data_IF_883715042654
#
_entry.id   IF_883715042654
#
_cell.length_a   1.000
_cell.length_b   1.000
_cell.length_c   1.000
_cell.angle_alpha   90.00
_cell.angle_beta   90.00
_cell.angle_gamma   90.00
#
_symmetry.space_group_name_H-M   'P 1'
#
loop_
_entity.id
_entity.type
_entity.pdbx_description
1 polymer ?
#
# COMPACT_ATOMS: atom_id res chain seq x y z
N UNK A 1 2.54 19.11 52.01
CA UNK A 1 1.40 19.55 51.17
C UNK A 1 2.12 19.59 49.25
N UNK A 2 2.97 18.66 50.01
CA UNK A 2 4.04 18.68 48.43
C UNK A 2 4.21 17.11 47.79
N UNK A 3 4.37 15.96 48.21
CA UNK A 3 3.77 14.71 47.19
C UNK A 3 2.99 14.40 46.52
N UNK A 4 1.83 15.11 46.28
CA UNK A 4 0.65 14.64 45.41
C UNK A 4 1.16 15.26 44.02
N UNK A 5 1.85 16.20 43.81
CA UNK A 5 1.77 16.59 42.65
C UNK A 5 3.19 15.98 41.73
N UNK A 6 4.11 15.18 42.47
CA UNK A 6 4.79 14.43 41.77
C UNK A 6 4.42 12.92 40.93
N UNK A 7 3.59 11.99 41.68
CA UNK A 7 2.74 11.07 41.12
C UNK A 7 2.06 11.24 40.47
N UNK A 8 1.77 12.42 40.09
CA UNK A 8 0.64 13.08 38.71
C UNK A 8 1.65 12.96 37.27
N UNK A 9 2.86 13.59 37.59
CA UNK A 9 3.62 13.66 36.48
C UNK A 9 4.28 12.46 35.70
N UNK A 10 4.64 11.32 37.07
CA UNK A 10 4.99 10.54 36.75
C UNK A 10 3.67 9.38 35.60
N UNK A 11 2.79 9.74 36.08
CA UNK A 11 1.80 8.98 34.99
C UNK A 11 1.29 9.15 33.40
N UNK A 12 1.85 10.72 33.40
CA UNK A 12 1.45 11.20 31.72
C UNK A 12 2.79 11.04 30.69
N UNK A 13 4.26 10.40 31.69
CA UNK A 13 5.15 9.63 30.72
C UNK A 13 4.66 8.28 30.15
N UNK A 14 3.75 7.43 30.59
CA UNK A 14 3.64 6.20 30.03
C UNK A 14 3.01 6.05 28.53
N UNK A 15 2.52 7.67 28.68
CA UNK A 15 1.51 7.21 27.35
C UNK A 15 2.04 7.77 26.20
N UNK A 16 3.36 8.25 26.01
CA UNK A 16 4.76 8.04 25.11
C UNK A 16 4.41 6.43 24.64
N UNK A 17 3.48 5.94 24.11
CA UNK A 17 3.67 5.31 23.50
C UNK A 17 4.33 4.97 22.02
N UNK A 18 5.53 4.00 22.43
CA UNK A 18 5.88 3.55 20.89
C UNK A 18 5.23 3.26 20.01
N UNK A 19 5.08 4.37 19.54
CA UNK A 19 4.75 4.94 17.81
C UNK A 19 6.12 4.34 16.89
N UNK A 20 5.40 2.86 17.15
CA UNK A 20 6.39 2.14 16.10
C UNK A 20 5.57 3.19 14.52
N UNK A 21 6.74 3.63 14.16
CA UNK A 21 6.60 3.78 13.03
C UNK A 21 6.35 2.97 12.14
N UNK A 22 5.14 2.77 11.72
CA UNK A 22 4.60 1.94 10.54
C UNK A 22 4.57 2.33 9.36
N UNK A 23 5.23 1.68 8.44
CA UNK A 23 5.63 2.46 7.27
C UNK A 23 4.62 3.62 6.61
N UNK A 24 4.71 3.83 5.74
CA UNK A 24 4.15 5.24 5.03
C UNK A 24 2.64 4.63 4.26
N UNK A 25 2.71 3.00 4.13
CA UNK A 25 1.56 2.43 3.72
C UNK A 25 1.05 1.27 4.51
N UNK A 26 -0.14 1.31 4.67
CA UNK A 26 -0.79 -0.31 5.01
C UNK A 26 -0.25 -1.65 4.28
N UNK A 27 -0.24 -3.06 4.86
CA UNK A 27 0.22 -3.98 4.62
C UNK A 27 -0.93 -5.18 3.82
N UNK A 28 -2.06 -4.37 3.96
CA UNK A 28 -3.39 -4.99 2.81
C UNK A 28 -4.50 -3.85 3.06
N UNK A 29 -5.45 -4.22 1.87
CA UNK A 29 -6.56 -3.45 2.14
C UNK A 29 -7.62 -3.82 3.44
N UNK A 30 -7.63 -4.75 4.27
CA UNK A 30 -8.04 -4.79 5.19
C UNK A 30 -7.48 -3.95 6.41
N UNK A 31 -6.36 -3.99 6.27
CA UNK A 31 -5.39 -3.03 7.28
C UNK A 31 -5.76 -1.52 7.01
N UNK A 32 -5.86 -1.00 5.56
CA UNK A 32 -5.83 0.16 5.60
C UNK A 32 -7.49 0.55 5.40
N UNK A 33 -8.29 -0.13 5.27
CA UNK A 33 -9.93 -0.16 5.91
C UNK A 33 -10.06 -0.42 7.22
N UNK A 34 -9.49 -1.15 8.09
CA UNK A 34 -9.52 -0.74 9.54
C UNK A 34 -9.09 0.51 10.44
N UNK A 35 -8.40 1.03 9.64
CA UNK A 35 -7.35 2.54 10.01
C UNK A 35 -7.98 3.28 9.64
N UNK A 36 -9.28 3.56 8.41
CA UNK A 36 -9.99 4.74 8.05
C UNK A 36 -9.70 4.91 6.87
N UNK A 37 -8.52 4.71 6.17
CA UNK A 37 -7.55 5.58 5.51
C UNK A 37 -7.77 4.90 3.89
N UNK A 38 -8.97 4.20 3.17
CA UNK A 38 -8.79 3.03 2.23
C UNK A 38 -9.75 3.70 1.67
N UNK A 39 -9.69 4.67 0.12
CA UNK A 39 -10.23 5.37 -0.71
C UNK A 39 -10.97 4.49 -1.95
N UNK A 40 -9.90 3.48 -2.79
CA UNK A 40 -10.73 2.52 -3.33
C UNK A 40 -9.65 1.23 -3.08
N UNK A 41 -10.85 -0.04 -3.79
CA UNK A 41 -9.87 -1.27 -3.80
C UNK A 41 -10.75 -2.21 -4.98
N UNK A 42 -9.56 -2.37 -5.92
CA UNK A 42 -9.70 -2.97 -7.09
C UNK A 42 -9.81 -4.18 -6.85
N UNK A 43 -10.54 -4.66 -7.57
CA UNK A 43 -10.87 -6.39 -7.47
C UNK A 43 -10.08 -7.14 -8.83
N UNK A 44 -9.32 -8.21 -7.93
CA UNK A 44 -7.95 -8.79 -8.78
C UNK A 44 -8.58 -10.36 -9.43
N UNK A 45 -8.34 -10.66 -10.69
CA UNK A 45 -8.78 -12.26 -11.10
C UNK A 45 -7.70 -13.23 -10.65
N UNK A 46 -8.25 -14.46 -10.18
CA UNK A 46 -7.49 -15.31 -9.60
C UNK A 46 -6.39 -15.60 -10.34
N UNK A 47 -6.74 -15.84 -11.77
CA UNK A 47 -5.09 -16.01 -12.60
C UNK A 47 -4.75 -15.00 -12.91
N UNK A 48 -4.65 -13.84 -12.47
CA UNK A 48 -4.44 -12.74 -12.78
C UNK A 48 -2.33 -12.44 -12.68
N UNK A 49 -1.81 -12.63 -13.78
CA UNK A 49 -0.20 -12.81 -13.88
C UNK A 49 0.61 -11.50 -14.32
N UNK A 50 1.47 -11.18 -13.92
CA UNK A 50 2.56 -10.28 -14.24
C UNK A 50 3.97 -10.91 -14.39
N UNK A 51 3.88 -11.79 -15.40
CA UNK A 51 5.27 -12.87 -15.30
C UNK A 51 5.18 -13.96 -14.10
N UNK A 52 6.66 -13.63 -13.23
CA UNK A 52 6.82 -14.68 -12.31
C UNK A 52 6.00 -13.63 -10.76
N UNK A 53 4.80 -12.93 -11.32
CA UNK A 53 4.38 -12.27 -10.18
C UNK A 53 2.73 -12.56 -10.35
N UNK A 54 2.05 -12.46 -8.87
CA UNK A 54 0.96 -12.48 -8.63
C UNK A 54 0.31 -11.41 -8.08
N UNK A 55 -0.72 -10.32 -9.09
CA UNK A 55 -0.90 -9.40 -8.04
C UNK A 55 -2.12 -10.17 -6.92
N UNK A 56 -1.95 -9.42 -5.60
CA UNK A 56 -2.44 -10.04 -4.46
C UNK A 56 -3.72 -8.89 -4.37
N UNK A 57 -3.32 -7.86 -4.89
CA UNK A 57 -4.16 -6.67 -3.94
C UNK A 57 -3.61 -5.43 -4.50
N UNK A 58 -5.00 -4.78 -4.73
CA UNK A 58 -4.34 -3.34 -5.01
C UNK A 58 -5.83 -2.14 -3.96
N UNK A 59 -4.97 -1.11 -4.48
CA UNK A 59 -6.07 -0.05 -3.48
C UNK A 59 -5.36 1.63 -3.58
N UNK A 60 -6.09 1.99 -3.08
CA UNK A 60 -6.00 3.50 -3.09
C UNK A 60 -6.25 4.38 -1.30
N UNK A 61 -5.11 4.61 -0.92
CA UNK A 61 -5.22 4.90 0.50
C UNK A 61 -5.10 7.01 0.63
N UNK A 62 -5.31 7.29 1.64
CA UNK A 62 -5.08 8.47 1.92
C UNK A 62 -3.83 9.66 1.30
N UNK A 63 -3.88 10.44 0.71
CA UNK A 63 -2.73 11.08 0.07
C UNK A 63 -2.21 10.77 -1.14
N UNK A 64 -3.48 9.92 -1.79
CA UNK A 64 -3.60 9.34 -3.24
C UNK A 64 -2.20 8.54 -3.27
N UNK A 65 -2.32 7.47 -2.59
CA UNK A 65 -1.47 6.51 -2.82
C UNK A 65 -2.02 4.98 -3.04
N UNK A 66 -1.93 4.61 -4.39
CA UNK A 66 -2.06 3.73 -5.04
C UNK A 66 -0.67 2.54 -4.56
N UNK A 67 -0.88 1.89 -4.15
CA UNK A 67 -0.58 0.72 -3.73
C UNK A 67 -0.68 -1.05 -4.67
N UNK A 68 0.30 -1.54 -5.27
CA UNK A 68 -0.27 -2.92 -5.55
C UNK A 68 0.74 -3.61 -4.68
N UNK A 69 0.26 -4.90 -3.96
CA UNK A 69 0.67 -5.56 -3.47
C UNK A 69 0.92 -6.67 -4.68
N UNK A 70 2.19 -7.70 -4.18
CA UNK A 70 2.20 -8.55 -5.25
C UNK A 70 2.84 -10.31 -4.58
N UNK A 71 2.84 -11.13 -4.96
CA UNK A 71 3.09 -12.39 -4.88
C UNK A 71 4.75 -12.63 -5.87
N UNK A 72 5.72 -12.87 -5.54
CA UNK A 72 6.75 -13.04 -6.27
C UNK A 72 8.22 -12.47 -5.76
N UNK A 73 9.47 -12.51 -6.62
CA UNK A 73 10.80 -12.61 -5.83
C UNK A 73 11.07 -11.47 -5.49
N UNK A 74 11.60 -11.26 -4.79
CA UNK A 74 12.21 -10.18 -3.77
C UNK A 74 13.27 -9.10 -4.58
N UNK A 75 13.70 -9.50 -6.06
CA UNK A 75 14.33 -8.73 -6.67
C UNK A 75 14.24 -7.11 -7.26
N UNK A 76 14.82 -6.36 -6.76
CA UNK A 76 14.65 -5.03 -6.83
C UNK A 76 15.35 -4.66 -7.75
N UNK A 77 15.38 -5.23 -9.20
CA UNK A 77 15.51 -5.07 -10.56
C UNK A 77 14.43 -5.01 -11.51
N UNK A 78 14.29 -4.13 -12.52
CA UNK A 78 13.56 -4.35 -14.02
C UNK A 78 13.33 -5.17 -14.23
N UNK A 79 12.08 -5.30 -15.09
CA UNK A 79 10.97 -4.21 -15.03
C UNK A 79 10.33 -4.00 -13.54
N UNK A 80 9.50 -3.11 -13.66
CA UNK A 80 8.63 -2.63 -12.41
C UNK A 80 6.97 -3.07 -12.97
N UNK A 81 6.66 -3.10 -11.86
CA UNK A 81 4.63 -2.86 -12.35
C UNK A 81 4.49 -1.54 -12.23
N UNK A 82 4.35 -1.38 -13.64
CA UNK A 82 3.95 -0.35 -14.22
C UNK A 82 2.28 0.11 -14.58
N UNK A 83 1.69 1.21 -14.51
CA UNK A 83 -0.02 1.50 -14.27
C UNK A 83 0.34 2.55 -16.04
N UNK A 84 -0.90 1.64 -16.78
CA UNK A 84 -0.98 2.68 -18.12
C UNK A 84 -1.61 3.73 -17.57
N UNK A 85 -0.95 4.50 -18.23
CA UNK A 85 -1.17 6.37 -18.18
C UNK A 85 -0.86 6.32 -16.87
N UNK A 86 -0.09 6.11 -16.26
CA UNK A 86 0.78 6.67 -15.33
C UNK A 86 2.44 6.73 -15.45
N UNK A 87 3.16 7.43 -15.32
CA UNK A 87 4.97 7.64 -15.51
C UNK A 87 5.92 7.27 -14.39
N UNK A 88 7.06 6.97 -14.69
CA UNK A 88 7.99 7.29 -13.44
C UNK A 88 7.89 8.29 -12.43
N UNK A 89 7.57 9.84 -13.28
CA UNK A 89 7.40 10.53 -11.79
C UNK A 89 6.04 10.53 -11.23
N UNK A 90 4.99 9.41 -11.25
CA UNK A 90 4.16 9.24 -10.30
C UNK A 90 4.51 7.81 -9.60
N UNK A 91 5.96 7.03 -9.84
CA UNK A 91 6.38 6.40 -8.61
C UNK A 91 6.98 6.82 -7.75
N UNK A 92 6.95 6.05 -6.71
CA UNK A 92 6.95 6.46 -5.39
C UNK A 92 7.71 5.76 -4.53
N UNK A 93 7.77 4.87 -4.60
CA UNK A 93 8.66 3.38 -4.01
C UNK A 93 8.37 2.23 -4.01
N UNK A 94 8.75 1.28 -4.22
CA UNK A 94 8.77 -0.35 -3.42
C UNK A 94 9.32 -0.58 -2.16
N UNK A 95 8.48 -1.63 -2.01
CA UNK A 95 9.50 -2.01 -0.44
C UNK A 95 8.63 -3.54 -0.33
N UNK A 96 9.10 -3.99 0.39
CA UNK A 96 8.96 -4.98 1.19
C UNK A 96 9.48 -5.49 2.66
N UNK A 97 8.91 -6.56 3.24
CA UNK A 97 9.31 -7.33 4.69
C UNK A 97 10.08 -8.20 4.19
N UNK A 98 11.08 -9.05 5.19
CA UNK A 98 12.35 -9.79 4.86
C UNK A 98 11.95 -10.80 4.55
N UNK A 99 10.70 -10.81 4.92
CA UNK A 99 9.81 -12.67 4.09
C UNK A 99 8.05 -12.55 3.50
N UNK A 100 7.81 -10.80 3.41
CA UNK A 100 6.53 -10.86 3.39
C UNK A 100 6.52 -10.32 1.82
N UNK A 101 5.21 -10.07 0.74
CA UNK A 101 5.12 -9.47 -0.11
C UNK A 101 5.70 -8.26 -0.88
N UNK A 102 5.91 -8.12 -1.76
CA UNK A 102 6.47 -6.85 -2.56
C UNK A 102 5.60 -6.19 -2.56
N UNK A 103 5.81 -4.54 -2.50
CA UNK A 103 4.78 -3.82 -2.68
C UNK A 103 5.49 -2.24 -3.67
N UNK A 104 4.39 -2.23 -4.47
CA UNK A 104 5.10 -0.58 -5.47
C UNK A 104 3.46 0.11 -5.49
N UNK A 105 4.42 1.75 -4.91
CA UNK A 105 3.31 2.40 -4.67
C UNK A 105 3.63 3.17 -5.77
N UNK A 106 2.70 4.01 -6.03
CA UNK A 106 2.04 5.33 -7.15
C UNK A 106 1.64 5.70 -6.40
N UNK A 107 1.67 7.26 -7.14
CA UNK A 107 -0.12 8.43 -7.39
C UNK A 107 -0.79 7.87 -7.70
N UNK A 108 -2.20 7.96 -7.14
CA UNK A 108 -3.11 7.63 -7.73
C UNK A 108 -3.73 8.28 -8.74
N UNK A 109 -4.23 7.82 -9.89
CA UNK A 109 -4.70 9.00 -10.35
C UNK A 109 -6.10 9.84 -9.87
N UNK A 110 -6.83 11.09 -10.51
CA UNK A 110 -7.68 12.03 -10.18
C UNK A 110 -8.62 12.28 -11.06
N UNK A 111 -9.29 12.35 -11.19
CA UNK A 111 -10.69 11.20 -10.75
C UNK A 111 -9.85 9.75 -10.41
N UNK A 112 -10.61 9.11 -9.70
CA UNK A 112 -10.05 7.74 -9.25
C UNK A 112 -10.89 6.61 -10.27
N UNK A 113 -9.98 6.05 -11.43
CA UNK A 113 -9.85 5.49 -12.39
C UNK A 113 -11.52 3.81 -12.27
N UNK A 114 -12.43 3.76 -12.88
CA UNK A 114 -13.38 2.35 -12.61
C UNK A 114 -12.53 1.38 -12.87
N UNK A 115 -10.93 1.42 -13.61
CA UNK A 115 -10.09 0.89 -14.28
C UNK A 115 -8.72 0.71 -13.96
N UNK A 116 -8.10 0.03 -14.05
CA UNK A 116 -6.60 -0.18 -13.96
C UNK A 116 -5.85 -0.98 -15.01
N UNK A 117 -4.85 -0.53 -16.06
CA UNK A 117 -3.72 -1.74 -16.45
C UNK A 117 -2.80 -1.90 -15.49
N UNK A 118 -2.65 -3.12 -15.20
CA UNK A 118 -1.02 -2.99 -14.80
C UNK A 118 -0.18 -3.75 -16.04
N UNK A 119 1.14 -2.91 -15.65
CA UNK A 119 1.84 -3.98 -16.38
C UNK A 119 3.19 -4.42 -16.06
N UNK A 120 4.10 -5.31 -16.93
CA UNK A 120 5.34 -5.38 -16.42
C UNK A 120 5.68 -6.40 -18.01
N UNK A 121 6.58 -5.83 -18.45
CA UNK A 121 7.51 -6.49 -19.80
C UNK A 121 6.24 -6.44 -20.73
N UNK A 122 6.09 -7.60 -21.57
CA UNK A 122 4.91 -7.74 -22.28
C UNK A 122 3.58 -8.46 -21.56
N UNK A 123 3.71 -8.86 -20.28
CA UNK A 123 2.68 -9.17 -19.84
C UNK A 123 1.40 -7.84 -19.22
N UNK A 124 -0.32 -8.26 -19.39
CA UNK A 124 -0.45 -7.01 -18.86
C UNK A 124 -1.73 -7.80 -17.81
N UNK A 125 -2.35 -7.26 -17.52
CA UNK A 125 -3.40 -7.60 -16.54
C UNK A 125 -4.46 -6.47 -16.12
N UNK A 126 -5.71 -6.16 -16.70
CA UNK A 126 -6.69 -5.42 -16.20
C UNK A 126 -7.61 -5.30 -14.94
N UNK A 127 -7.92 -4.49 -14.30
CA UNK A 127 -8.40 -4.81 -12.51
C UNK A 127 -9.62 -3.74 -12.66
N UNK A 128 -11.00 -3.98 -12.26
CA UNK A 128 -11.66 -2.84 -11.88
C UNK A 128 -11.84 -2.55 -10.69
N UNK A 129 -12.39 -1.32 -10.32
CA UNK A 129 -12.64 -1.06 -9.01
C UNK A 129 -14.04 -1.72 -8.55
N UNK A 130 -13.69 -1.94 -7.42
CA UNK A 130 -14.81 -2.54 -6.53
C UNK A 130 -15.75 -2.19 -6.21
N UNK A 131 -16.84 -2.13 -6.76
CA UNK A 131 -18.18 -1.40 -6.76
C UNK A 131 -18.48 -2.27 -5.41
N UNK A 132 -18.89 -1.16 -4.31
CA UNK A 132 -20.22 -1.50 -3.23
C UNK A 132 -21.31 -2.58 -3.54
#
# INVERSE_FOLDING_TARGET
>A
MMYRALVAISLLLFCVGCSHRRGSSSYSVEDARSRGILLAEYVIADDAKLGPYTPLEVWIEEERKLVVRLKGPHVDTEPRVDIEGLTDLDYRSIWSEREGPPYEVWLAPDPVPDKLVLLRGEESTVIHLRNE
#
